data_IF_284744681370
#
_entry.id   IF_284744681370
#
_cell.length_a   1.000
_cell.length_b   1.000
_cell.length_c   1.000
_cell.angle_alpha   90.00
_cell.angle_beta   90.00
_cell.angle_gamma   90.00
#
_symmetry.space_group_name_H-M   'P 1'
#
loop_
_entity.id
_entity.type
_entity.pdbx_description
1 polymer ?
#
# COMPACT_ATOMS: atom_id res chain seq x y z
N UNK A 1 -12.97 -0.81 -3.06
CA UNK A 1 -11.88 0.15 -3.26
C UNK A 1 -10.88 -0.84 -2.44
N UNK A 2 -10.92 -2.04 -1.77
CA UNK A 2 -9.72 -2.74 -1.49
C UNK A 2 -8.92 -3.14 -2.85
N UNK A 3 -9.63 -4.07 -3.98
CA UNK A 3 -9.52 -4.80 -4.87
C UNK A 3 -8.83 -3.35 -5.61
N UNK A 4 -9.31 -2.48 -5.74
CA UNK A 4 -8.46 -1.05 -6.75
C UNK A 4 -7.06 -1.05 -5.99
N UNK A 5 -7.26 -0.71 -4.84
CA UNK A 5 -5.72 -0.80 -3.88
C UNK A 5 -4.98 -1.88 -4.12
N UNK A 6 -5.33 -3.03 -4.31
CA UNK A 6 -4.27 -4.46 -4.55
C UNK A 6 -4.14 -4.34 -6.54
N UNK A 7 -4.76 -4.05 -6.72
CA UNK A 7 -4.88 -4.10 -8.01
C UNK A 7 -3.39 -3.27 -8.21
N UNK A 8 -3.47 -2.11 -7.92
CA UNK A 8 -2.53 -0.25 -8.33
C UNK A 8 -1.27 -1.26 -7.30
N UNK A 9 -0.95 -1.74 -6.40
CA UNK A 9 0.03 -1.99 -5.49
C UNK A 9 0.89 -3.23 -6.08
N UNK A 10 -0.01 -4.47 -6.86
CA UNK A 10 0.35 -5.83 -7.64
C UNK A 10 0.95 -5.07 -9.02
N UNK A 11 0.55 -3.91 -9.33
CA UNK A 11 1.10 -3.37 -10.48
C UNK A 11 2.53 -3.11 -10.71
N UNK A 12 3.46 -2.16 -8.93
CA UNK A 12 4.26 -1.77 -9.13
C UNK A 12 5.27 -2.41 -7.97
N UNK A 13 4.77 -3.37 -7.26
CA UNK A 13 5.40 -4.25 -6.65
C UNK A 13 5.25 -5.70 -6.69
N UNK A 14 5.89 -6.62 -6.76
CA UNK A 14 5.54 -8.10 -6.74
C UNK A 14 5.81 -8.45 -4.75
N UNK A 15 4.29 -8.93 -5.13
CA UNK A 15 3.98 -9.25 -3.44
C UNK A 15 4.23 -10.59 -3.27
N UNK A 16 4.95 -11.37 -2.40
CA UNK A 16 4.74 -12.77 -1.80
C UNK A 16 3.20 -12.69 -1.03
N UNK A 17 2.70 -12.11 -0.47
CA UNK A 17 2.05 -12.06 0.24
C UNK A 17 1.29 -10.22 0.31
N UNK A 18 0.13 -9.92 0.26
CA UNK A 18 -0.71 -8.61 0.33
C UNK A 18 -2.16 -8.57 1.24
N UNK A 19 -1.88 -8.49 2.12
CA UNK A 19 -3.39 -8.06 2.64
C UNK A 19 -3.26 -6.56 3.23
N UNK A 20 -4.86 -6.16 2.89
CA UNK A 20 -5.53 -4.92 2.75
C UNK A 20 -6.60 -5.17 3.42
N UNK A 21 -6.63 -4.31 4.62
CA UNK A 21 -8.11 -4.09 6.07
C UNK A 21 -8.54 -2.96 5.54
N UNK A 22 -9.68 -3.00 5.58
CA UNK A 22 -10.54 -1.58 5.95
C UNK A 22 -10.72 -0.78 7.54
N UNK A 23 -10.31 -0.07 8.38
CA UNK A 23 -11.27 0.21 9.21
C UNK A 23 -12.23 1.02 9.29
N UNK A 24 -12.52 2.61 9.66
CA UNK A 24 -13.36 3.27 9.40
C UNK A 24 -13.63 3.93 7.69
N UNK A 25 -14.50 4.65 7.79
CA UNK A 25 -14.66 4.80 6.23
C UNK A 25 -13.62 5.55 5.54
N UNK A 26 -12.52 5.17 4.05
CA UNK A 26 -11.74 6.07 3.76
C UNK A 26 -10.23 5.36 4.30
N UNK A 27 -10.31 4.46 5.73
CA UNK A 27 -9.19 4.42 6.53
C UNK A 27 -8.55 2.49 6.21
N UNK A 28 -7.36 2.52 6.03
CA UNK A 28 -7.21 1.14 5.62
C UNK A 28 -5.45 0.67 6.54
N UNK A 29 -5.53 -0.38 6.43
CA UNK A 29 -4.47 -1.03 6.92
C UNK A 29 -3.61 -1.80 5.79
N UNK A 30 -2.24 -1.93 5.89
CA UNK A 30 -1.55 -2.86 4.32
C UNK A 30 -0.59 -3.64 5.10
N UNK A 31 -0.18 -4.68 5.03
CA UNK A 31 0.95 -5.47 4.91
C UNK A 31 1.10 -6.08 3.74
N UNK A 32 2.21 -5.82 3.24
CA UNK A 32 3.09 -6.30 2.13
C UNK A 32 4.15 -7.09 2.31
N UNK A 33 4.25 -7.81 1.76
CA UNK A 33 5.94 -9.08 1.91
C UNK A 33 6.20 -8.99 0.35
N UNK A 34 7.52 -8.75 0.16
CA UNK A 34 7.83 -8.57 -0.87
C UNK A 34 9.27 -8.85 -1.30
N UNK A 35 9.64 -9.10 -2.33
CA UNK A 35 11.78 -9.51 -2.14
C UNK A 35 12.08 -7.62 -2.47
N UNK A 36 11.16 -7.38 -3.32
CA UNK A 36 11.51 -5.81 -3.46
C UNK A 36 11.77 -5.08 -2.53
N UNK A 37 11.79 -4.94 -1.13
CA UNK A 37 11.88 -4.66 0.00
C UNK A 37 13.20 -4.71 0.79
N UNK A 38 13.99 -6.27 0.05
CA UNK A 38 15.33 -6.39 1.04
C UNK A 38 15.86 -5.12 0.51
N UNK A 39 16.42 -4.79 -0.80
CA UNK A 39 17.50 -3.70 -1.10
C UNK A 39 17.05 -2.29 -0.26
N UNK A 40 15.52 -1.85 0.46
CA UNK A 40 15.17 -0.51 0.48
C UNK A 40 15.23 -0.27 1.95
N UNK A 41 15.70 0.75 1.87
CA UNK A 41 15.57 1.12 4.03
C UNK A 41 14.05 1.55 3.96
N UNK A 42 13.96 1.92 5.30
CA UNK A 42 11.96 1.66 5.53
C UNK A 42 11.47 2.98 4.89
N UNK A 43 11.94 4.33 4.11
CA UNK A 43 11.17 5.31 3.62
C UNK A 43 11.12 5.01 2.27
N UNK A 44 12.05 4.47 2.04
CA UNK A 44 11.86 3.92 0.51
C UNK A 44 10.72 2.75 0.22
N UNK A 45 10.57 1.90 1.41
CA UNK A 45 9.67 0.86 0.81
C UNK A 45 8.25 1.08 0.86
N UNK A 46 8.33 2.28 2.12
CA UNK A 46 6.81 2.98 2.04
C UNK A 46 6.70 3.94 1.06
N UNK A 47 7.39 4.69 0.31
CA UNK A 47 7.28 5.56 -0.75
C UNK A 47 7.23 4.92 -2.61
N UNK A 48 7.88 3.46 -1.99
CA UNK A 48 7.10 2.33 -3.37
C UNK A 48 5.62 1.69 -3.67
N UNK A 49 5.54 2.09 -2.35
CA UNK A 49 3.76 1.21 -1.71
C UNK A 49 2.76 2.65 -1.86
N UNK A 50 3.34 3.80 -1.05
CA UNK A 50 2.50 5.19 -1.56
C UNK A 50 2.75 5.63 -2.73
N UNK A 51 3.21 5.27 -3.28
CA UNK A 51 3.34 5.76 -4.89
C UNK A 51 2.68 4.96 -5.93
N UNK A 52 2.53 3.57 -5.08
CA UNK A 52 1.33 2.50 -6.38
C UNK A 52 -0.02 2.92 -5.99
N UNK A 53 -0.22 3.95 -4.97
CA UNK A 53 -2.02 4.08 -4.76
C UNK A 53 -2.32 5.66 -4.80
N UNK A 54 -0.97 6.55 -5.37
CA UNK A 54 -0.80 7.99 -5.08
C UNK A 54 -2.18 8.17 -5.80
N UNK A 55 -2.49 8.02 -6.73
CA UNK A 55 -3.61 8.82 -7.27
C UNK A 55 -5.37 8.09 -6.72
N UNK A 56 -5.17 6.74 -5.75
CA UNK A 56 -6.41 6.47 -5.03
C UNK A 56 -6.50 7.72 -3.87
N UNK A 57 -5.45 8.46 -3.42
CA UNK A 57 -5.05 9.37 -2.22
C UNK A 57 -5.20 10.73 -2.65
N UNK A 58 -5.35 11.07 -4.36
CA UNK A 58 -5.78 12.23 -4.38
C UNK A 58 -6.67 13.21 -4.19
N UNK A 59 -6.75 14.42 -3.89
CA UNK A 59 -7.80 15.52 -3.79
C UNK A 59 -9.13 15.44 -2.28
N UNK A 60 -10.01 16.33 -2.31
CA UNK A 60 -10.33 16.37 -1.23
C UNK A 60 -11.64 14.84 -0.87
N UNK A 61 -12.09 14.50 -2.09
CA UNK A 61 -12.69 13.19 -2.05
C UNK A 61 -12.44 12.05 -2.73
N UNK A 62 -11.11 11.99 -2.02
CA UNK A 62 -10.22 10.88 -2.34
C UNK A 62 -10.80 9.18 -1.62
N UNK A 63 -10.87 8.41 -1.94
CA UNK A 63 -11.66 7.10 -1.99
C UNK A 63 -10.72 6.63 -1.42
N UNK A 64 -9.13 6.90 -0.83
CA UNK A 64 -8.61 6.48 0.34
C UNK A 64 -8.08 7.25 0.97
N UNK A 65 -8.59 7.82 2.10
CA UNK A 65 -8.28 9.21 3.41
C UNK A 65 -7.33 9.19 3.80
N UNK A 66 -6.81 7.96 4.61
CA UNK A 66 -5.72 7.27 5.30
C UNK A 66 -5.14 5.95 5.16
N UNK A 67 -3.73 5.70 5.13
CA UNK A 67 -2.99 4.59 5.37
C UNK A 67 -2.86 4.67 7.34
N UNK A 68 -3.84 3.72 7.65
CA UNK A 68 -3.54 3.93 9.31
C UNK A 68 -2.04 3.30 9.86
N UNK A 69 -2.07 2.41 9.19
CA UNK A 69 -0.99 1.11 9.51
C UNK A 69 -0.04 0.61 8.13
N UNK A 70 1.15 0.98 7.69
CA UNK A 70 1.73 -0.04 6.58
C UNK A 70 2.65 -0.49 7.03
N UNK A 71 2.71 -2.06 6.63
CA UNK A 71 3.71 -3.12 7.12
C UNK A 71 4.72 -3.28 5.82
N UNK A 72 5.74 -3.36 5.87
CA UNK A 72 6.66 -3.32 4.22
C UNK A 72 7.66 -4.05 4.99
N UNK A 73 7.53 -5.80 4.54
CA UNK A 73 8.41 -6.82 5.09
C UNK A 73 9.31 -7.81 4.44
N UNK A 74 9.98 -8.08 4.05
CA UNK A 74 10.75 -8.87 3.66
C UNK A 74 10.77 -10.36 3.87
N UNK A 75 10.37 -11.08 2.98
CA UNK A 75 10.42 -12.83 3.08
C UNK A 75 11.44 -13.13 3.80
#
# INVERSE_FOLDING_TARGET
>A
MIERMRAAILAAVECEDLVIESGSPGHYVIRAVSHAFADLNRVKQQQLVYGAIADLMKGDDAPVHAIDRLECIKP
#
